data_IF_724084032253
#
_entry.id   IF_724084032253
#
_cell.length_a   1.000
_cell.length_b   1.000
_cell.length_c   1.000
_cell.angle_alpha   90.00
_cell.angle_beta   90.00
_cell.angle_gamma   90.00
#
_symmetry.space_group_name_H-M   'P 1'
#
loop_
_entity.id
_entity.type
_entity.pdbx_description
1 polymer ?
#
# COMPACT_ATOMS: atom_id res chain seq x y z
N UNK A 1 -2.58 -9.99 18.56
CA UNK A 1 -1.57 -10.32 18.99
C UNK A 1 -1.31 -11.15 19.68
N UNK A 2 -1.81 -12.39 18.31
CA UNK A 2 -1.64 -13.91 18.95
C UNK A 2 -0.46 -14.53 17.81
N UNK A 3 -0.44 -14.10 16.75
CA UNK A 3 0.13 -14.81 16.04
C UNK A 3 1.77 -14.38 15.36
N UNK A 4 2.01 -13.03 16.35
CA UNK A 4 3.59 -12.73 15.69
C UNK A 4 4.51 -12.79 16.86
N UNK A 5 4.46 -13.55 18.21
CA UNK A 5 5.46 -13.37 19.41
C UNK A 5 6.48 -14.11 19.03
N UNK A 6 6.68 -15.24 18.30
CA UNK A 6 7.76 -15.95 17.96
C UNK A 6 8.86 -15.85 16.97
N UNK A 7 8.24 -14.76 16.02
CA UNK A 7 9.37 -14.52 14.50
C UNK A 7 9.14 -13.05 14.79
N UNK A 8 10.52 -12.72 14.33
CA UNK A 8 11.03 -11.63 13.94
C UNK A 8 10.49 -11.05 13.07
N UNK A 9 9.86 -9.53 13.68
CA UNK A 9 8.69 -8.82 13.12
C UNK A 9 8.92 -8.23 11.32
N UNK A 10 10.49 -7.99 11.05
CA UNK A 10 11.18 -8.15 10.00
C UNK A 10 10.65 -9.10 8.55
N UNK A 11 10.56 -10.49 8.97
CA UNK A 11 10.09 -11.10 7.99
C UNK A 11 8.69 -11.41 8.33
N UNK A 12 8.03 -11.35 9.00
CA UNK A 12 6.34 -10.73 9.10
C UNK A 12 5.87 -10.31 8.20
N UNK A 13 6.54 -8.78 8.22
CA UNK A 13 6.19 -7.52 7.52
C UNK A 13 6.87 -7.78 5.99
N UNK A 14 7.98 -8.55 5.43
CA UNK A 14 7.90 -8.89 4.13
C UNK A 14 7.21 -10.09 3.66
N UNK A 15 6.83 -11.46 4.30
CA UNK A 15 5.84 -11.96 4.28
C UNK A 15 4.91 -11.43 3.70
N UNK A 16 4.33 -10.73 4.56
CA UNK A 16 2.94 -10.32 4.42
C UNK A 16 2.57 -8.72 3.03
N UNK A 17 3.86 -7.87 3.06
CA UNK A 17 4.08 -7.25 2.15
C UNK A 17 4.25 -8.16 0.51
N UNK A 18 4.40 -9.45 0.26
CA UNK A 18 5.06 -10.41 -0.92
C UNK A 18 3.67 -10.99 -0.65
N UNK A 19 2.97 -11.51 -0.22
CA UNK A 19 1.77 -11.80 -0.09
C UNK A 19 0.65 -10.97 -0.94
N UNK A 20 0.39 -9.76 -0.51
CA UNK A 20 -0.27 -8.38 -0.88
C UNK A 20 0.03 -8.10 -2.19
N UNK A 21 1.60 -8.31 -2.74
CA UNK A 21 1.97 -7.98 -4.40
C UNK A 21 1.72 -9.51 -4.92
N UNK A 22 1.23 -10.20 -4.57
CA UNK A 22 0.94 -11.99 -5.11
C UNK A 22 -0.38 -11.57 -5.59
N UNK A 23 -1.50 -11.19 -4.09
CA UNK A 23 -2.58 -10.62 -4.89
C UNK A 23 -3.28 -9.77 -5.62
N UNK A 24 -2.26 -8.89 -5.57
CA UNK A 24 -2.55 -7.76 -6.56
C UNK A 24 -1.70 -8.18 -7.54
N UNK A 25 -0.94 -8.88 -7.86
CA UNK A 25 -0.36 -9.24 -9.28
C UNK A 25 -1.88 -10.20 -9.69
N UNK A 26 -1.90 -11.17 -9.20
CA UNK A 26 -3.30 -12.21 -9.86
C UNK A 26 -4.58 -11.28 -10.08
N UNK A 27 -4.59 -10.18 -9.66
CA UNK A 27 -5.68 -9.24 -10.08
C UNK A 27 -5.39 -8.69 -11.47
N UNK A 28 -4.15 -8.05 -11.49
CA UNK A 28 -3.24 -7.82 -12.80
C UNK A 28 -3.18 -8.32 -13.56
N UNK A 29 -3.34 -9.44 -13.54
CA UNK A 29 -3.24 -10.47 -14.54
C UNK A 29 -4.43 -11.30 -15.23
N UNK A 30 -5.37 -11.37 -14.23
CA UNK A 30 -6.84 -11.28 -14.35
C UNK A 30 -7.41 -10.25 -14.99
N UNK A 31 -6.80 -8.93 -15.06
CA UNK A 31 -7.47 -7.56 -15.46
C UNK A 31 -6.91 -7.78 -16.88
N UNK A 32 -5.62 -8.12 -16.79
CA UNK A 32 -4.86 -8.35 -18.69
C UNK A 32 -5.68 -9.52 -19.65
N UNK A 33 -6.24 -10.26 -19.07
CA UNK A 33 -6.86 -11.46 -19.37
C UNK A 33 -8.11 -11.15 -20.13
N UNK A 34 -9.10 -10.06 -18.84
CA UNK A 34 -10.38 -10.10 -19.34
C UNK A 34 -10.16 -9.12 -20.43
N UNK A 35 -9.02 -7.70 -20.32
CA UNK A 35 -8.77 -6.89 -21.63
C UNK A 35 -8.22 -7.77 -23.02
N UNK A 36 -7.63 -8.88 -23.21
CA UNK A 36 -7.23 -9.28 -24.18
C UNK A 36 -8.45 -10.15 -24.84
N UNK A 37 -8.90 -10.60 -23.78
CA UNK A 37 -10.27 -11.18 -24.43
C UNK A 37 -11.36 -10.23 -25.01
N UNK A 38 -11.41 -9.24 -24.65
CA UNK A 38 -12.31 -7.95 -25.24
C UNK A 38 -11.94 -6.90 -26.18
N UNK A 39 -10.68 -7.19 -26.48
CA UNK A 39 -9.70 -6.73 -28.05
C UNK A 39 -10.55 -6.33 -29.20
N UNK A 40 -11.36 -7.04 -29.46
CA UNK A 40 -11.76 -6.44 -30.60
C UNK A 40 -13.29 -5.41 -30.31
N UNK A 41 -14.03 -5.29 -28.96
CA UNK A 41 -14.58 -4.25 -28.88
C UNK A 41 -14.21 -3.77 -27.48
N UNK A 42 -13.29 -3.01 -27.11
CA UNK A 42 -12.57 -2.75 -25.94
C UNK A 42 -13.87 -1.89 -24.91
N UNK A 43 -14.29 -2.26 -24.44
CA UNK A 43 -15.01 -0.78 -23.30
C UNK A 43 -14.01 -0.05 -22.09
N UNK A 44 -13.74 1.43 -22.35
CA UNK A 44 -13.07 2.51 -21.69
C UNK A 44 -13.24 1.70 -20.39
N UNK A 45 -14.22 1.23 -19.76
CA UNK A 45 -14.59 0.99 -18.60
C UNK A 45 -13.33 -0.34 -17.69
N UNK A 46 -13.34 -0.98 -19.21
CA UNK A 46 -12.14 -2.52 -18.97
C UNK A 46 -11.20 -1.78 -19.13
N UNK A 47 -10.64 -1.00 -19.71
CA UNK A 47 -9.01 -0.24 -20.19
C UNK A 47 -8.59 0.78 -18.82
N UNK A 48 -9.81 1.43 -18.25
CA UNK A 48 -9.58 2.29 -16.62
C UNK A 48 -9.64 1.15 -15.61
N UNK A 49 -10.07 -0.29 -15.94
CA UNK A 49 -9.82 -0.73 -14.44
C UNK A 49 -8.58 -1.38 -15.04
N UNK A 50 -7.96 -1.88 -16.04
CA UNK A 50 -6.60 -2.60 -16.09
C UNK A 50 -5.86 -1.59 -15.67
N UNK A 51 -5.66 -0.06 -16.31
CA UNK A 51 -4.29 0.80 -15.77
C UNK A 51 -4.64 1.03 -14.31
N UNK A 52 -5.46 1.18 -13.82
CA UNK A 52 -6.15 1.55 -12.31
C UNK A 52 -4.70 0.71 -11.52
N UNK A 53 -5.01 -1.37 -12.00
CA UNK A 53 -4.64 -2.07 -11.26
C UNK A 53 -2.91 -2.53 -11.91
N UNK A 54 -2.22 -1.76 -12.74
CA UNK A 54 -1.44 -2.10 -13.43
C UNK A 54 -0.60 -0.78 -12.25
N UNK A 55 -0.75 0.65 -12.34
CA UNK A 55 -0.62 1.06 -11.93
C UNK A 55 -0.44 1.18 -10.09
N UNK A 56 -1.46 0.42 -9.43
CA UNK A 56 -1.72 -0.16 -8.23
C UNK A 56 -0.38 -1.08 -7.66
N UNK A 57 -0.33 -2.54 -8.96
CA UNK A 57 0.86 -3.23 -8.87
C UNK A 57 2.45 -2.54 -8.44
N UNK A 58 2.76 -1.49 -9.16
CA UNK A 58 3.60 -0.65 -9.84
C UNK A 58 4.22 -0.23 -8.20
N UNK A 59 3.08 0.15 -7.79
CA UNK A 59 3.25 0.85 -6.54
C UNK A 59 3.29 -0.44 -4.76
N UNK A 60 2.82 -1.37 -5.78
CA UNK A 60 2.87 -2.47 -4.35
C UNK A 60 4.44 -3.44 -4.50
N UNK A 61 5.00 -3.31 -5.88
CA UNK A 61 5.94 -3.54 -6.38
C UNK A 61 6.83 -2.84 -5.26
N UNK A 62 6.59 -1.38 -5.70
CA UNK A 62 7.95 -0.76 -5.26
C UNK A 62 7.89 -0.35 -3.43
N UNK A 63 6.88 -0.73 -2.97
CA UNK A 63 6.60 -0.50 -1.90
C UNK A 63 7.75 -1.57 -0.91
N UNK A 64 7.28 -3.53 -1.58
CA UNK A 64 7.93 -4.48 -1.05
C UNK A 64 9.20 -4.54 -1.02
N UNK A 65 9.98 -3.66 -2.37
CA UNK A 65 11.46 -3.61 -2.87
C UNK A 65 12.19 -2.52 -1.31
N UNK A 66 11.28 -2.08 -1.23
CA UNK A 66 11.91 -1.16 -0.06
C UNK A 66 11.84 -1.61 1.25
N UNK A 67 10.89 -2.26 1.51
CA UNK A 67 10.83 -3.17 3.03
C UNK A 67 11.98 -3.54 2.82
N UNK A 68 12.16 -4.52 2.04
CA UNK A 68 13.33 -5.41 1.86
C UNK A 68 15.29 -4.64 1.58
N UNK A 69 14.74 -3.74 1.32
CA UNK A 69 16.06 -2.61 1.65
C UNK A 69 15.98 -1.80 3.10
N UNK A 70 14.84 -1.40 3.75
CA UNK A 70 15.32 -1.06 4.61
C UNK A 70 15.72 -2.20 5.91
N UNK A 71 15.18 -3.60 5.41
CA UNK A 71 16.22 -4.55 6.27
C UNK A 71 17.64 -4.31 6.22
N UNK A 72 18.24 -4.42 4.62
CA UNK A 72 19.33 -4.66 4.17
C UNK A 72 19.98 -3.23 5.12
N UNK A 73 19.50 -1.88 4.93
CA UNK A 73 20.25 -0.88 5.54
C UNK A 73 20.38 -0.26 6.49
N UNK A 74 19.47 -1.22 7.34
CA UNK A 74 18.82 -0.73 8.83
C UNK A 74 18.41 0.62 8.63
N UNK A 75 17.80 1.32 7.54
CA UNK A 75 17.23 2.66 7.54
C UNK A 75 15.52 2.75 7.53
N UNK A 76 15.29 3.32 8.73
CA UNK A 76 13.84 3.66 9.06
C UNK A 76 13.38 4.16 8.04
N UNK A 77 14.01 5.25 7.06
CA UNK A 77 13.22 6.52 6.39
C UNK A 77 12.84 5.40 4.90
N UNK A 78 13.18 4.15 4.69
CA UNK A 78 12.98 2.95 3.97
C UNK A 78 11.32 2.67 3.80
N UNK A 79 10.68 2.81 4.99
CA UNK A 79 9.52 1.74 5.63
C UNK A 79 8.16 3.32 5.30
N UNK A 80 8.89 4.00 4.76
CA UNK A 80 7.80 5.53 4.34
C UNK A 80 6.35 4.66 3.19
N UNK A 81 7.53 4.49 1.79
CA UNK A 81 6.45 4.38 0.94
C UNK A 81 5.24 3.41 1.57
N UNK A 82 5.85 2.23 2.61
CA UNK A 82 4.65 1.18 2.61
C UNK A 82 4.12 1.65 3.40
N UNK A 83 4.40 2.52 4.68
CA UNK A 83 2.94 3.36 5.78
C UNK A 83 2.19 3.93 5.00
N UNK A 84 2.89 4.91 3.82
CA UNK A 84 1.40 5.51 3.02
C UNK A 84 1.05 4.73 2.20
N UNK A 85 1.24 4.02 1.74
CA UNK A 85 0.27 3.11 0.48
C UNK A 85 -1.02 2.05 1.52
N UNK A 86 -0.27 1.40 2.85
CA UNK A 86 -1.17 1.02 3.89
C UNK A 86 -2.43 1.89 4.10
N UNK A 87 -2.05 3.37 4.73
CA UNK A 87 -2.65 4.52 4.98
C UNK A 87 -4.00 4.89 3.87
N UNK A 88 -3.67 4.50 3.06
CA UNK A 88 -4.09 5.13 1.38
C UNK A 88 -5.51 3.77 1.38
N UNK A 89 -4.69 2.90 1.37
CA UNK A 89 -5.54 1.19 1.47
C UNK A 89 -6.71 1.76 3.00
N UNK A 90 -6.42 1.55 3.70
CA UNK A 90 -7.33 1.81 4.61
C UNK A 90 -8.47 3.23 4.85
N UNK A 91 -7.93 4.17 4.16
CA UNK A 91 -9.05 5.08 4.12
C UNK A 91 -10.01 5.14 2.73
N UNK A 92 -9.46 4.26 1.78
CA UNK A 92 -10.17 3.67 0.55
C UNK A 92 -11.30 2.23 1.10
N UNK A 93 -10.60 1.48 1.62
CA UNK A 93 -11.57 0.55 2.20
C UNK A 93 -12.83 0.96 3.30
N UNK A 94 -12.78 2.06 4.42
CA UNK A 94 -12.86 2.90 5.09
C UNK A 94 -14.00 3.57 4.39
N UNK A 95 -13.92 4.26 3.85
CA UNK A 95 -14.97 5.04 2.63
C UNK A 95 -15.89 4.09 1.75
N UNK A 96 -15.24 2.86 1.31
CA UNK A 96 -16.07 1.86 1.04
C UNK A 96 -17.12 1.18 1.98
N UNK A 97 -16.77 0.96 2.82
CA UNK A 97 -17.35 0.19 4.14
C UNK A 97 -18.65 1.51 4.31
N UNK A 98 -17.95 2.52 4.42
CA UNK A 98 -18.98 3.98 5.18
C UNK A 98 -20.81 3.84 4.04
N UNK A 99 -19.81 4.00 2.60
CA UNK A 99 -20.62 4.11 1.10
C UNK A 99 -21.81 2.83 1.72
N UNK A 100 -21.47 1.45 1.43
CA UNK A 100 -22.05 0.24 1.92
C UNK A 100 -23.13 0.39 3.04
N UNK A 101 -23.00 0.86 3.95
CA UNK A 101 -23.01 1.05 4.97
C UNK A 101 -24.63 1.99 4.95
N UNK A 102 -23.99 3.20 4.06
CA UNK A 102 -25.40 4.23 3.81
C UNK A 102 -26.24 3.89 3.09
N UNK A 103 -25.56 2.39 2.47
CA UNK A 103 -26.41 1.67 0.86
C UNK A 103 -27.09 0.82 1.77
N UNK A 104 -26.97 0.17 2.70
CA UNK A 104 -28.25 -0.51 3.87
C UNK A 104 -28.96 0.13 4.87
N UNK A 105 -28.20 1.24 5.30
CA UNK A 105 -28.91 2.24 6.21
C UNK A 105 -30.11 2.72 5.44
N UNK A 106 -30.71 2.98 4.25
CA UNK A 106 -31.81 3.82 4.04
C UNK A 106 -32.06 4.58 2.74
N UNK A 107 -30.94 4.69 1.94
CA UNK A 107 -30.28 5.24 0.75
C UNK A 107 -30.22 4.13 -0.39
N UNK A 108 -30.59 2.85 0.15
CA UNK A 108 -30.88 1.60 -1.10
C UNK A 108 -31.82 2.33 -2.29
N UNK A 109 -32.93 2.69 -2.34
CA UNK A 109 -33.50 2.84 -3.75
C UNK A 109 -32.52 4.42 -4.78
N UNK A 110 -31.97 5.09 -3.72
CA UNK A 110 -31.59 6.37 -4.37
C UNK A 110 -30.55 6.10 -5.39
N UNK A 111 -29.57 5.12 -4.84
CA UNK A 111 -28.14 4.56 -4.63
C UNK A 111 -28.57 3.44 -6.11
N UNK A 112 -29.21 2.42 -5.81
CA UNK A 112 -29.45 1.37 -6.96
C UNK A 112 -30.09 1.92 -7.99
N UNK A 113 -30.75 3.21 -8.42
CA UNK A 113 -31.50 4.18 -9.29
C UNK A 113 -30.35 4.87 -10.04
N UNK A 114 -28.98 5.61 -8.89
CA UNK A 114 -27.95 5.73 -9.86
C UNK A 114 -27.20 4.63 -10.21
N UNK A 115 -27.08 3.92 -10.14
CA UNK A 115 -26.53 2.75 -10.70
C UNK A 115 -26.80 2.23 -11.63
N UNK A 116 -27.86 1.95 -11.66
CA UNK A 116 -29.02 1.47 -12.94
C UNK A 116 -28.87 2.67 -14.09
N UNK A 117 -28.56 4.26 -13.77
CA UNK A 117 -28.62 5.55 -14.40
C UNK A 117 -27.16 5.07 -15.08
N UNK A 118 -26.10 4.69 -14.49
CA UNK A 118 -24.82 4.65 -14.70
C UNK A 118 -24.87 3.56 -16.03
N UNK A 119 -25.30 2.46 -15.09
CA UNK A 119 -24.88 0.87 -16.09
C UNK A 119 -26.18 1.38 -17.63
N UNK A 120 -27.15 1.95 -17.56
CA UNK A 120 -27.67 2.48 -19.07
C UNK A 120 -26.92 3.42 -19.92
N UNK A 121 -25.98 4.32 -19.57
CA UNK A 121 -25.63 5.02 -19.77
C UNK A 121 -24.51 4.24 -20.78
N UNK A 122 -24.17 3.25 -20.33
CA UNK A 122 -22.61 2.38 -20.97
C UNK A 122 -23.22 1.09 -21.91
N UNK A 123 -24.25 0.70 -21.24
CA UNK A 123 -24.59 -0.36 -21.56
C UNK A 123 -26.02 -0.05 -22.93
N UNK A 124 -26.98 0.74 -22.30
CA UNK A 124 -27.97 1.46 -23.38
C UNK A 124 -29.15 0.78 -22.11
N UNK A 125 -30.45 0.92 -22.85
CA UNK A 125 -31.76 0.40 -22.10
C UNK A 125 -31.43 -0.84 -21.95
N UNK A 126 -32.19 -1.16 -20.42
CA UNK A 126 -32.29 -2.68 -19.63
C UNK A 126 -34.07 -2.53 -19.77
N UNK A 127 -34.39 -3.95 -19.79
CA UNK A 127 -35.44 -3.92 -19.05
C UNK A 127 -36.11 -4.16 -17.99
N UNK A 128 -37.52 -3.80 -17.72
CA UNK A 128 -37.91 -3.97 -16.42
C UNK A 128 -37.86 -5.16 -15.30
N UNK A 129 -38.22 -6.47 -16.33
CA UNK A 129 -37.78 -7.48 -15.41
C UNK A 129 -36.32 -7.51 -15.54
N UNK A 130 -35.31 -7.32 -15.86
CA UNK A 130 -33.75 -7.71 -15.64
C UNK A 130 -33.83 -6.54 -14.95
N UNK A 131 -33.97 -5.24 -14.16
CA UNK A 131 -33.78 -4.61 -13.08
C UNK A 131 -34.43 -4.77 -12.08
N UNK A 132 -35.35 -6.09 -12.13
CA UNK A 132 -36.05 -6.17 -10.93
C UNK A 132 -35.01 -7.70 -10.54
N UNK A 133 -34.52 -8.67 -11.36
CA UNK A 133 -33.22 -9.02 -11.04
C UNK A 133 -32.30 -8.70 -10.23
N UNK A 134 -31.62 -7.54 -11.71
CA UNK A 134 -30.15 -6.89 -10.82
C UNK A 134 -30.29 -6.53 -9.25
N UNK A 135 -31.36 -5.76 -9.19
CA UNK A 135 -31.69 -5.25 -8.03
C UNK A 135 -31.55 -6.12 -6.85
N UNK A 136 -31.55 -7.38 -6.53
CA UNK A 136 -31.71 -8.43 -5.98
C UNK A 136 -30.40 -8.82 -5.81
N UNK A 137 -29.50 -8.95 -7.08
CA UNK A 137 -28.00 -9.50 -7.27
C UNK A 137 -27.42 -8.51 -6.39
N UNK A 138 -27.88 -7.10 -6.91
CA UNK A 138 -26.75 -5.74 -6.12
C UNK A 138 -26.94 -5.78 -5.07
N UNK A 139 -28.02 -5.98 -4.10
CA UNK A 139 -28.06 -6.62 -2.95
C UNK A 139 -27.00 -7.56 -2.18
N UNK A 140 -27.15 -8.18 -2.63
CA UNK A 140 -26.40 -9.78 -2.50
C UNK A 140 -24.73 -9.61 -2.85
N UNK A 141 -24.03 -8.72 -3.92
CA UNK A 141 -22.98 -8.58 -4.05
C UNK A 141 -22.81 -7.18 -3.06
N UNK A 142 -23.70 -5.90 -2.73
CA UNK A 142 -22.90 -5.48 -1.81
C UNK A 142 -23.05 -5.80 -0.14
N UNK A 143 -23.57 -6.63 0.22
CA UNK A 143 -23.61 -7.67 1.17
C UNK A 143 -22.00 -8.34 1.09
N UNK A 144 -21.86 -9.08 -0.13
CA UNK A 144 -20.17 -9.75 0.09
C UNK A 144 -19.29 -8.73 0.28
N UNK A 145 -19.40 -7.46 -0.99
CA UNK A 145 -18.09 -6.90 -0.96
C UNK A 145 -18.16 -5.88 0.45
N UNK A 146 -19.09 -5.42 1.48
CA UNK A 146 -19.00 -5.16 2.68
C UNK A 146 -17.97 -6.06 3.37
N UNK A 147 -18.62 -7.58 3.50
CA UNK A 147 -17.83 -8.01 4.02
C UNK A 147 -16.26 -8.32 4.07
N UNK A 148 -15.95 -8.53 2.61
CA UNK A 148 -14.65 -8.23 2.37
C UNK A 148 -14.01 -6.97 2.29
N UNK A 149 -14.61 -6.20 2.15
CA UNK A 149 -14.16 -4.29 2.72
C UNK A 149 -13.78 -4.43 4.05
N UNK A 150 -14.92 -5.20 4.96
CA UNK A 150 -14.35 -5.01 6.42
C UNK A 150 -13.02 -5.64 6.50
N UNK A 151 -12.80 -7.38 6.21
CA UNK A 151 -11.87 -8.11 6.53
C UNK A 151 -10.68 -7.60 6.08
N UNK A 152 -10.32 -7.03 4.63
CA UNK A 152 -9.45 -5.93 4.10
C UNK A 152 -9.24 -4.55 5.41
N UNK A 153 -9.89 -4.17 5.79
CA UNK A 153 -9.76 -3.00 7.08
C UNK A 153 -9.25 -3.50 7.77
N UNK A 154 -9.57 -4.65 8.32
CA UNK A 154 -9.33 -5.49 9.79
C UNK A 154 -7.42 -5.46 9.23
N UNK A 155 -7.62 -6.32 8.14
CA UNK A 155 -6.09 -6.83 7.46
C UNK A 155 -5.21 -5.69 7.57
N UNK A 156 -5.55 -4.56 6.91
CA UNK A 156 -4.33 -3.55 6.91
C UNK A 156 -4.04 -2.70 7.59
N UNK A 157 -5.34 -2.49 8.84
CA UNK A 157 -4.81 -2.54 10.36
C UNK A 157 -3.94 -3.01 10.79
N UNK A 158 -3.97 -4.09 11.30
CA UNK A 158 -2.64 -4.86 11.90
C UNK A 158 -1.47 -4.99 10.61
N UNK A 159 -1.62 -4.60 9.59
CA UNK A 159 -0.42 -4.70 8.44
C UNK A 159 0.35 -3.44 9.18
N UNK A 160 -0.57 -2.08 9.30
CA UNK A 160 0.04 -0.64 9.47
C UNK A 160 0.68 -1.17 11.17
N UNK A 161 -0.21 -1.90 11.79
CA UNK A 161 0.39 -1.90 12.99
C UNK A 161 1.81 -2.53 13.38
N UNK A 162 1.74 -3.82 12.69
CA UNK A 162 3.04 -4.84 12.42
C UNK A 162 4.55 -3.76 11.41
N UNK A 163 3.91 -2.83 10.68
CA UNK A 163 5.02 -2.20 9.69
C UNK A 163 5.98 -1.01 10.34
N UNK A 164 4.48 -0.49 11.50
CA UNK A 164 4.96 0.58 12.56
C UNK A 164 5.70 0.11 13.79
N UNK A 165 5.50 -1.16 14.15
CA UNK A 165 6.41 -2.00 15.21
C UNK A 165 7.66 -2.31 14.09
N UNK A 166 8.09 -2.66 13.42
CA UNK A 166 9.29 -2.48 12.27
C UNK A 166 10.02 -1.20 12.16
N UNK A 167 9.03 -0.59 12.05
CA UNK A 167 9.96 1.05 11.74
C UNK A 167 10.61 1.62 13.37
N UNK A 168 9.88 1.33 14.47
CA UNK A 168 10.37 1.42 15.83
C UNK A 168 11.35 0.93 15.96
N UNK A 169 11.39 -0.70 15.56
CA UNK A 169 12.90 -1.47 15.62
C UNK A 169 13.94 -1.10 15.10
N UNK A 170 13.71 -0.86 13.62
CA UNK A 170 14.67 0.39 12.70
C UNK A 170 15.51 1.34 13.49
N UNK A 171 14.23 2.18 14.39
CA UNK A 171 15.03 3.66 15.13
C UNK A 171 15.85 3.33 15.83
N UNK A 172 15.34 1.99 16.73
CA UNK A 172 16.26 1.63 18.13
C UNK A 172 17.38 1.06 17.75
N UNK A 173 17.81 0.35 16.71
CA UNK A 173 18.90 0.32 15.53
C UNK A 173 19.72 2.15 15.50
N UNK A 174 20.22 2.23 16.42
CA UNK A 174 21.35 3.60 16.60
C UNK A 174 21.91 2.98 15.36
N UNK A 175 22.36 3.88 14.01
CA UNK A 175 24.30 3.36 13.27
C UNK A 175 24.92 3.48 14.53
N UNK A 176 25.39 2.61 14.31
CA UNK A 176 27.09 2.83 14.89
C UNK A 176 27.74 4.13 14.52
N UNK A 177 27.53 4.87 15.81
CA UNK A 177 28.41 6.25 15.18
C UNK A 177 30.02 6.41 14.55
N UNK A 178 29.97 6.86 13.34
CA UNK A 178 30.75 7.06 12.87
C UNK A 178 32.23 7.17 13.75
N UNK A 179 31.87 7.40 14.61
CA UNK A 179 32.98 7.42 15.97
C UNK A 179 33.21 5.64 16.26
N UNK A 180 33.86 5.26 15.63
CA UNK A 180 35.08 4.16 15.71
C UNK A 180 35.06 3.50 14.64
N UNK A 181 36.12 2.61 14.54
CA UNK A 181 37.46 3.29 14.44
C UNK A 181 38.50 2.75 12.80
N UNK A 182 37.88 2.99 11.84
CA UNK A 182 38.00 3.24 10.81
C UNK A 182 38.08 4.36 9.52
N UNK A 183 38.37 5.69 10.73
CA UNK A 183 38.60 6.85 9.73
C UNK A 183 40.18 7.11 9.49
N UNK A 184 40.82 7.60 8.60
CA UNK A 184 41.81 6.97 8.00
C UNK A 184 43.01 7.42 9.53
N UNK A 185 43.59 6.31 9.63
CA UNK A 185 44.75 6.17 11.60
C UNK A 185 44.96 7.81 10.88
N UNK A 186 44.60 8.93 12.19
CA UNK A 186 45.08 9.79 13.16
C UNK A 186 46.42 9.68 12.87
N UNK A 187 47.10 10.10 11.65
CA UNK A 187 49.08 10.17 12.02
C UNK A 187 49.43 10.08 13.02
N UNK A 188 49.76 8.95 14.07
CA UNK A 188 50.82 8.85 15.26
C UNK A 188 51.48 10.51 15.23
N UNK A 189 50.81 11.27 16.24
CA UNK A 189 51.76 12.56 16.99
C UNK A 189 53.49 12.15 17.03
N UNK A 190 53.71 12.65 15.86
CA UNK A 190 55.08 12.73 15.87
C UNK A 190 55.36 14.18 16.32
N UNK A 191 56.33 14.11 17.33
CA UNK A 191 56.77 15.72 18.40
C UNK A 191 57.77 16.14 17.30
N UNK A 192 58.21 15.68 16.38
CA UNK A 192 59.20 16.28 15.25
C UNK A 192 58.73 17.29 14.29
N UNK A 193 56.89 17.13 14.45
CA UNK A 193 56.41 18.20 13.22
C UNK A 193 55.36 18.96 13.90
N UNK A 194 55.53 19.14 15.23
CA UNK A 194 55.21 19.61 15.99
C UNK A 194 55.81 21.62 15.71
N UNK A 195 55.82 21.87 14.71
CA UNK A 195 55.51 23.47 14.15
C UNK A 195 55.34 24.03 12.77
N UNK A 196 54.40 24.20 12.11
CA UNK A 196 54.80 25.77 11.80
C UNK A 196 53.16 26.62 11.02
N UNK A 197 53.27 27.75 11.03
CA UNK A 197 52.61 29.10 11.89
C UNK A 197 51.23 29.31 11.38
N UNK A 198 50.98 30.17 12.14
CA UNK A 198 49.95 30.80 12.41
C UNK A 198 49.14 31.79 11.16
N UNK A 199 47.85 31.40 10.99
CA UNK A 199 46.82 32.16 10.66
C UNK A 199 45.75 33.11 11.82
N UNK A 200 46.35 33.78 12.36
CA UNK A 200 45.74 34.59 13.10
C UNK A 200 44.79 35.78 12.40
N UNK A 201 43.15 35.52 12.29
CA UNK A 201 42.03 36.64 11.94
C UNK A 201 42.26 37.67 12.76
N UNK A 202 42.35 38.65 12.13
CA UNK A 202 42.25 39.90 13.23
C UNK A 202 40.72 40.24 13.22
N UNK A 203 40.57 40.54 14.53
CA UNK A 203 38.93 40.99 14.56
C UNK A 203 38.84 42.28 13.41
N UNK A 204 37.58 42.73 12.77
CA UNK A 204 36.59 44.02 12.17
C UNK A 204 35.23 43.28 11.98
#
# INVERSE_FOLDING_TARGET
>A
MLLCCCWPVHKCVTVLSCFDTLIVAIFTYKSLNLLANTIDDPHWTTIASFLFFLCFFICQLIATTFIILAHKRSIARYCYPRLALILGLIICSGLACAIILMYFGGAQSSMTAFIFRIYEYFFGQIDDQEKAVLKSELKLYAGAFFALALTFCVYSVFEMFLTRKFYQTLLSFSPVPQNDPTAPMQPAFNPDFAQTPGKVYPNL
#
